data_IF_098252504855
#
_entry.id   IF_098252504855
#
_cell.length_a   1.000
_cell.length_b   1.000
_cell.length_c   1.000
_cell.angle_alpha   90.00
_cell.angle_beta   90.00
_cell.angle_gamma   90.00
#
_symmetry.space_group_name_H-M   'P 1'
#
loop_
_entity.id
_entity.type
_entity.pdbx_description
1 polymer ?
#
# COMPACT_ATOMS: atom_id res chain seq x y z
N UNK A 1 -25.82 15.67 -8.06
CA UNK A 1 -25.43 14.49 -8.16
C UNK A 1 -24.09 14.32 -9.24
N UNK A 2 -24.62 14.54 -10.19
CA UNK A 2 -23.08 14.78 -11.42
C UNK A 2 -21.85 15.09 -10.86
N UNK A 3 -21.70 16.05 -10.61
CA UNK A 3 -20.63 16.35 -9.66
C UNK A 3 -19.60 15.52 -8.80
N UNK A 4 -20.46 14.63 -7.97
CA UNK A 4 -20.34 14.04 -6.72
C UNK A 4 -19.52 12.44 -7.94
N UNK A 5 -20.06 12.46 -9.20
CA UNK A 5 -19.53 11.06 -9.60
C UNK A 5 -18.42 11.53 -10.62
N UNK A 6 -18.27 12.21 -10.81
CA UNK A 6 -17.21 13.13 -11.83
C UNK A 6 -16.01 13.13 -10.67
N UNK A 7 -16.34 13.44 -9.36
CA UNK A 7 -15.14 13.44 -8.19
C UNK A 7 -14.72 12.24 -7.55
N UNK A 8 -15.22 10.75 -7.53
CA UNK A 8 -15.27 9.84 -7.77
C UNK A 8 -14.62 9.12 -8.77
N UNK A 9 -15.50 9.39 -9.57
CA UNK A 9 -14.02 8.80 -11.05
C UNK A 9 -12.35 9.46 -11.17
N UNK A 10 -12.57 10.54 -10.83
CA UNK A 10 -11.16 10.72 -10.74
C UNK A 10 -10.25 10.51 -9.68
N UNK A 11 -10.86 10.77 -8.67
CA UNK A 11 -9.72 9.92 -7.48
C UNK A 11 -9.55 8.05 -7.90
N UNK A 12 -10.45 7.69 -8.46
CA UNK A 12 -10.14 6.46 -9.17
C UNK A 12 -9.02 6.53 -10.19
N UNK A 13 -9.37 7.28 -10.68
CA UNK A 13 -8.10 7.39 -11.58
C UNK A 13 -6.68 7.74 -11.28
N UNK A 14 -6.46 8.25 -9.97
CA UNK A 14 -6.06 8.91 -9.90
C UNK A 14 -5.00 7.53 -8.54
N UNK A 15 -5.70 6.69 -7.74
CA UNK A 15 -5.03 5.72 -7.32
C UNK A 15 -4.59 4.76 -8.33
N UNK A 16 -5.38 4.50 -9.57
CA UNK A 16 -5.03 3.36 -10.65
C UNK A 16 -3.43 3.77 -10.76
N UNK A 17 -3.10 5.39 -11.30
CA UNK A 17 -2.29 5.72 -11.62
C UNK A 17 -0.98 5.94 -10.50
N UNK A 18 -1.55 5.65 -9.17
CA UNK A 18 -0.14 5.69 -8.13
C UNK A 18 -0.06 4.20 -8.52
N UNK A 19 -0.70 3.39 -8.17
CA UNK A 19 -0.52 1.92 -8.15
C UNK A 19 0.41 1.35 -9.35
N UNK A 20 0.11 1.81 -10.39
CA UNK A 20 0.48 1.66 -11.90
C UNK A 20 2.17 2.29 -11.66
N UNK A 21 2.16 3.66 -10.66
CA UNK A 21 3.44 4.39 -10.79
C UNK A 21 4.50 3.27 -9.66
N UNK A 22 3.70 2.85 -8.59
CA UNK A 22 4.48 1.97 -7.79
C UNK A 22 5.25 0.85 -8.30
N UNK A 23 3.71 -0.20 -9.03
CA UNK A 23 4.44 -1.13 -9.76
C UNK A 23 5.47 -0.78 -10.52
N UNK A 24 5.30 0.20 -11.85
CA UNK A 24 6.60 0.17 -12.46
C UNK A 24 7.96 0.97 -11.87
N UNK A 25 8.08 1.72 -10.70
CA UNK A 25 9.49 1.38 -9.90
C UNK A 25 10.20 0.23 -9.74
N UNK A 26 9.12 -0.47 -8.94
CA UNK A 26 9.67 -1.60 -9.01
C UNK A 26 10.02 -2.31 -9.68
N UNK A 27 9.28 -2.53 -10.87
CA UNK A 27 9.86 -3.06 -11.98
C UNK A 27 11.17 -2.38 -12.35
N UNK A 28 11.48 -1.51 -12.78
CA UNK A 28 12.31 -0.49 -13.47
C UNK A 28 13.57 -0.87 -12.44
N UNK A 29 13.55 -0.98 -10.89
CA UNK A 29 14.26 -1.29 -10.27
C UNK A 29 15.22 -2.77 -10.26
N UNK A 30 14.13 -3.83 -10.69
CA UNK A 30 14.40 -4.89 -10.82
C UNK A 30 15.42 -5.26 -12.24
N UNK A 31 14.79 -4.21 -13.22
CA UNK A 31 15.53 -4.35 -14.69
C UNK A 31 16.33 -3.70 -14.84
N UNK A 32 16.99 -2.96 -13.85
CA UNK A 32 18.02 -2.21 -13.44
C UNK A 32 19.32 -3.18 -12.29
N UNK A 33 19.28 -4.47 -12.12
CA UNK A 33 19.57 -5.18 -11.67
C UNK A 33 19.92 -4.92 -9.99
N UNK A 34 18.86 -3.80 -9.50
CA UNK A 34 19.04 -3.14 -8.14
C UNK A 34 17.75 -3.95 -7.80
N UNK A 35 18.27 -4.47 -6.19
CA UNK A 35 17.31 -5.12 -5.32
C UNK A 35 16.44 -3.99 -4.77
N UNK A 36 14.98 -4.26 -4.93
CA UNK A 36 14.00 -3.38 -5.09
C UNK A 36 13.86 -2.46 -3.60
N UNK A 37 13.22 -0.89 -3.29
CA UNK A 37 13.52 -0.37 -2.36
C UNK A 37 12.30 0.42 -2.32
N UNK A 38 11.59 -0.26 -1.01
CA UNK A 38 10.35 0.94 -0.72
C UNK A 38 10.60 1.86 0.18
N UNK A 39 10.37 3.32 0.04
CA UNK A 39 10.49 4.01 0.63
C UNK A 39 8.52 4.82 1.02
N UNK A 40 8.91 4.57 2.40
CA UNK A 40 7.21 4.11 3.16
C UNK A 40 7.55 5.57 4.54
N UNK A 41 6.49 6.23 4.82
CA UNK A 41 6.23 7.06 5.75
C UNK A 41 6.65 6.17 7.14
N UNK A 42 7.28 6.51 8.19
CA UNK A 42 7.46 6.14 9.49
C UNK A 42 6.17 5.77 10.10
N UNK A 43 5.64 4.84 10.53
CA UNK A 43 4.34 5.28 12.24
C UNK A 43 4.83 5.07 12.96
N UNK A 44 6.19 5.21 13.45
CA UNK A 44 6.42 5.15 15.04
C UNK A 44 5.95 6.20 15.39
N UNK A 45 5.63 6.09 17.03
CA UNK A 45 4.83 6.78 17.75
C UNK A 45 5.77 8.32 17.92
N UNK A 46 7.09 8.55 17.03
CA UNK A 46 7.86 9.60 17.54
C UNK A 46 7.44 10.23 16.15
N UNK A 47 6.85 10.05 15.60
CA UNK A 47 6.45 10.25 13.86
C UNK A 47 5.12 10.82 13.25
N UNK A 48 4.34 10.88 14.99
CA UNK A 48 3.24 11.14 15.01
C UNK A 48 3.22 12.42 15.36
N UNK A 49 2.54 13.25 14.59
CA UNK A 49 2.71 14.97 15.05
C UNK A 49 0.70 14.90 15.00
N UNK A 50 0.87 16.05 15.79
CA UNK A 50 -0.90 16.61 15.81
C UNK A 50 -0.98 17.84 14.79
N UNK A 51 -1.45 17.72 14.11
CA UNK A 51 -1.72 19.40 13.66
C UNK A 51 -2.86 20.16 13.68
N UNK A 52 -2.89 20.96 14.72
CA UNK A 52 -3.82 21.81 15.01
C UNK A 52 -5.34 22.64 14.18
N UNK A 53 -4.42 22.90 12.43
CA UNK A 53 -5.29 23.48 11.99
C UNK A 53 -6.07 21.58 11.10
N UNK A 54 -5.75 20.70 11.13
CA UNK A 54 -6.59 19.48 10.91
C UNK A 54 -7.50 19.15 11.94
N UNK A 55 -6.64 19.45 13.29
CA UNK A 55 -7.34 18.70 14.19
C UNK A 55 -7.08 17.45 14.38
N UNK A 56 -6.20 16.61 13.39
CA UNK A 56 -5.89 15.29 13.52
C UNK A 56 -4.33 15.20 14.12
N UNK A 57 -4.39 13.68 14.04
CA UNK A 57 -2.55 13.06 14.39
C UNK A 57 -2.40 12.93 12.65
N UNK A 58 -1.13 13.19 12.47
CA UNK A 58 -0.58 13.08 10.80
C UNK A 58 0.99 12.51 11.08
N UNK A 59 0.95 12.28 10.23
CA UNK A 59 2.97 11.55 10.13
C UNK A 59 3.40 12.20 9.76
N UNK A 60 4.85 12.56 10.24
CA UNK A 60 5.58 13.28 10.06
C UNK A 60 6.90 12.99 8.97
N UNK A 61 7.91 13.72 8.82
CA UNK A 61 9.12 13.49 7.56
C UNK A 61 9.59 12.28 7.96
N UNK A 62 10.03 11.56 9.20
CA UNK A 62 10.56 10.32 9.19
C UNK A 62 9.75 9.45 7.88
N UNK A 63 10.80 8.41 7.52
CA UNK A 63 10.55 7.59 6.13
C UNK A 63 11.63 6.42 6.94
N UNK A 64 11.01 5.64 6.28
CA UNK A 64 11.88 4.25 6.66
C UNK A 64 11.42 2.89 5.79
N UNK A 65 13.21 2.71 4.49
CA UNK A 65 13.15 1.88 3.64
C UNK A 65 13.32 0.53 3.39
N UNK A 66 12.24 -0.16 3.05
CA UNK A 66 12.08 -1.57 3.13
C UNK A 66 12.58 -2.00 1.56
N UNK A 67 14.21 -2.55 1.84
CA UNK A 67 14.56 -3.20 1.02
C UNK A 67 14.94 -4.66 0.76
N UNK A 68 14.69 -5.35 -0.05
CA UNK A 68 14.45 -6.58 -0.74
C UNK A 68 16.06 -7.09 -0.52
N UNK A 69 17.14 -6.43 -0.49
CA UNK A 69 18.61 -6.87 -0.26
C UNK A 69 18.17 -7.68 1.05
N UNK A 70 17.75 -7.09 2.33
CA UNK A 70 17.36 -7.90 3.70
C UNK A 70 16.68 -8.62 3.32
N UNK A 71 16.59 -10.34 4.16
CA UNK A 71 15.93 -11.44 3.74
C UNK A 71 14.91 -11.18 4.57
N UNK A 72 14.95 -10.33 5.88
CA UNK A 72 13.57 -10.03 6.68
C UNK A 72 12.52 -9.37 6.37
N UNK A 73 13.33 -8.45 4.94
CA UNK A 73 12.05 -7.32 4.38
C UNK A 73 11.81 -7.89 3.44
N UNK A 74 11.65 -9.59 2.50
CA UNK A 74 11.69 -9.94 1.72
C UNK A 74 9.80 -10.17 1.76
N UNK A 75 9.34 -10.83 3.05
CA UNK A 75 8.34 -11.47 3.17
C UNK A 75 7.15 -9.88 3.22
N UNK A 76 7.23 -9.08 4.39
CA UNK A 76 6.32 -7.61 3.94
C UNK A 76 6.81 -7.55 2.59
N UNK A 77 7.31 -7.05 2.04
CA UNK A 77 7.55 -6.86 0.49
C UNK A 77 6.62 -7.69 -0.78
N UNK A 78 7.06 -8.88 -0.54
CA UNK A 78 6.03 -9.62 -1.45
C UNK A 78 4.20 -9.12 -0.87
N UNK A 79 4.34 -9.29 0.16
CA UNK A 79 2.74 -8.95 0.48
C UNK A 79 2.21 -7.79 0.59
N UNK A 80 3.00 -6.69 0.33
CA UNK A 80 2.90 -5.43 -0.04
C UNK A 80 2.67 -5.42 -1.81
N UNK A 81 3.50 -5.95 -2.23
CA UNK A 81 3.04 -6.12 -3.95
C UNK A 81 2.52 -6.95 -3.74
N UNK A 82 1.46 -7.76 -3.59
CA UNK A 82 0.77 -8.73 -3.22
C UNK A 82 -0.57 -7.57 -3.23
N UNK A 83 -0.86 -7.35 -2.16
CA UNK A 83 -2.12 -6.09 -1.86
C UNK A 83 -2.30 -5.12 -2.79
N UNK A 84 -0.91 -4.63 -3.08
CA UNK A 84 -0.90 -3.62 -4.55
C UNK A 84 -1.64 -3.89 -5.50
N UNK A 85 -1.27 -5.15 -5.99
CA UNK A 85 -1.50 -6.15 -7.18
C UNK A 85 -2.93 -6.15 -7.07
N UNK A 86 -3.61 -7.04 -5.67
CA UNK A 86 -5.20 -7.11 -5.51
C UNK A 86 -6.13 -5.96 -5.60
N UNK A 87 -5.57 -4.51 -4.97
CA UNK A 87 -6.31 -3.42 -5.34
C UNK A 87 -6.47 -2.87 -6.48
N UNK A 88 -5.18 -3.07 -7.03
CA UNK A 88 -5.46 -2.84 -8.37
C UNK A 88 -6.98 -3.65 -9.32
N UNK A 89 -6.63 -4.84 -9.09
CA UNK A 89 -7.55 -5.88 -9.71
C UNK A 89 -8.88 -5.37 -8.80
N UNK A 90 -9.61 -5.21 -7.88
CA UNK A 90 -10.80 -4.90 -7.19
C UNK A 90 -11.07 -3.33 -7.60
N UNK A 91 -10.09 -2.18 -8.02
CA UNK A 91 -10.33 -1.03 -8.54
C UNK A 91 -10.77 -1.20 -9.81
N UNK A 92 -10.15 -1.90 -10.39
CA UNK A 92 -10.45 -2.43 -11.93
C UNK A 92 -12.09 -2.57 -12.50
N UNK A 93 -12.07 -4.23 -11.50
CA UNK A 93 -13.33 -5.16 -11.51
C UNK A 93 -14.54 -3.94 -10.58
N UNK A 94 -14.28 -2.64 -10.42
CA UNK A 94 -15.74 -2.07 -9.55
C UNK A 94 -16.11 -2.78 -8.33
N UNK A 95 -15.09 -3.80 -7.78
CA UNK A 95 -15.63 -4.34 -6.96
C UNK A 95 -14.73 -3.95 -4.96
N UNK A 96 -15.68 -3.82 -4.18
CA UNK A 96 -14.96 -3.49 -3.05
C UNK A 96 -14.53 -5.00 -1.99
N UNK A 97 -13.87 -5.08 -1.00
CA UNK A 97 -13.52 -6.06 -0.16
C UNK A 97 -13.17 -5.49 0.91
N UNK A 98 -13.73 -6.47 2.11
CA UNK A 98 -13.22 -6.05 3.33
C UNK A 98 -12.16 -6.46 4.10
N UNK A 99 -11.08 -5.76 4.94
CA UNK A 99 -10.67 -6.23 5.27
C UNK A 99 -10.02 -7.37 6.08
N UNK A 100 -11.09 -8.22 6.21
CA UNK A 100 -11.31 -10.28 6.79
C UNK A 100 -11.35 -10.32 5.18
N UNK A 101 -12.08 -10.39 4.16
CA UNK A 101 -11.70 -11.27 3.05
C UNK A 101 -10.76 -10.74 2.02
N UNK A 102 -10.27 -9.71 2.47
CA UNK A 102 -8.41 -9.50 1.96
C UNK A 102 -7.24 -10.55 2.34
N UNK A 103 -7.61 -10.61 3.82
CA UNK A 103 -7.11 -11.77 4.71
C UNK A 103 -7.67 -12.75 4.33
N UNK A 104 -8.31 -12.94 4.26
CA UNK A 104 -8.67 -14.66 3.58
C UNK A 104 -8.55 -15.34 1.97
N UNK A 105 -8.56 -13.89 1.17
CA UNK A 105 -8.10 -14.34 -0.32
C UNK A 105 -6.80 -14.94 -0.17
N UNK A 106 -6.28 -13.67 0.52
CA UNK A 106 -4.23 -14.11 0.50
C UNK A 106 -3.93 -15.64 0.44
N UNK A 107 -4.85 -16.49 1.09
CA UNK A 107 -4.24 -17.70 1.44
C UNK A 107 -4.59 -18.60 0.22
N UNK A 108 -5.48 -18.12 -0.64
CA UNK A 108 -5.76 -18.49 -1.91
C UNK A 108 -4.97 -18.57 -2.82
N UNK A 109 -4.26 -17.18 -2.86
CA UNK A 109 -3.14 -17.05 -3.50
C UNK A 109 -1.58 -17.69 -2.75
N UNK A 110 -1.89 -18.23 -2.17
CA UNK A 110 -0.47 -18.97 -1.05
C UNK A 110 -0.06 -17.72 -0.28
N UNK A 111 -0.30 -16.79 -0.34
CA UNK A 111 0.27 -16.00 0.36
C UNK A 111 -0.16 -16.02 2.00
N UNK A 112 0.57 -15.96 3.06
CA UNK A 112 0.47 -16.27 4.18
C UNK A 112 1.22 -15.11 4.90
N UNK A 113 -0.42 -14.71 5.51
CA UNK A 113 0.10 -13.91 7.33
C UNK A 113 -0.22 -14.68 8.63
N UNK A 114 0.54 -14.22 9.35
CA UNK A 114 0.41 -14.93 11.02
C UNK A 114 -0.68 -14.47 11.26
N UNK A 115 -1.45 -13.15 11.28
CA UNK A 115 -2.64 -12.72 12.01
C UNK A 115 -3.53 -11.56 10.97
N UNK A 116 -4.71 -11.04 11.55
CA UNK A 116 -5.21 -10.17 10.65
C UNK A 116 -4.44 -9.24 10.83
N UNK A 117 -3.85 -8.41 11.97
CA UNK A 117 -3.38 -7.56 12.38
C UNK A 117 -1.62 -7.38 11.29
N UNK A 118 -1.19 -8.08 10.88
CA UNK A 118 0.03 -8.51 10.37
C UNK A 118 -0.70 -7.95 8.57
N UNK A 119 -1.77 -8.10 8.14
CA UNK A 119 -2.63 -7.85 6.73
C UNK A 119 -2.86 -6.36 7.28
N UNK A 120 -3.84 -5.77 8.32
CA UNK A 120 -4.08 -4.71 8.27
C UNK A 120 -3.45 -3.65 7.97
N UNK A 121 -2.14 -3.82 8.87
CA UNK A 121 -0.51 -3.36 8.76
C UNK A 121 0.10 -2.97 7.26
N UNK A 122 0.51 -3.68 6.37
CA UNK A 122 0.41 -4.16 4.90
C UNK A 122 -0.42 -3.16 4.08
N UNK A 123 -2.30 -3.18 4.53
CA UNK A 123 -2.92 -2.67 3.63
C UNK A 123 -2.89 -0.88 3.59
N UNK A 124 -2.35 -0.46 5.48
CA UNK A 124 -2.65 0.68 5.60
C UNK A 124 -0.86 0.70 5.03
N UNK A 125 0.23 0.60 5.26
CA UNK A 125 1.55 0.72 4.63
C UNK A 125 1.08 1.19 2.93
N UNK A 126 0.47 0.46 2.40
CA UNK A 126 0.01 0.84 1.12
C UNK A 126 -0.73 2.35 1.25
N UNK A 127 -1.51 2.33 1.52
CA UNK A 127 -2.60 3.76 2.00
C UNK A 127 -1.56 4.68 2.02
N UNK A 128 -0.47 4.42 3.11
CA UNK A 128 0.95 5.63 3.19
C UNK A 128 1.33 5.84 1.49
N UNK A 129 1.46 4.97 0.33
CA UNK A 129 2.23 4.84 -0.35
C UNK A 129 1.51 5.59 -2.05
N UNK A 130 0.52 5.37 -1.81
CA UNK A 130 -0.88 5.55 -2.66
C UNK A 130 -1.72 6.52 -2.97
#
# INVERSE_FOLDING_TARGET
MAQKKIKITERKQEVLRSLKSFGTSIYNQLDQGVFPTVKMPSRSKENINYDPALRQFILGEKNVDRSTRNIRHIKPFTQLAWVAMFSNELTSQRKTSTLRDVYYSAQAYEMTFADQQESNNIITDLETLT
#
